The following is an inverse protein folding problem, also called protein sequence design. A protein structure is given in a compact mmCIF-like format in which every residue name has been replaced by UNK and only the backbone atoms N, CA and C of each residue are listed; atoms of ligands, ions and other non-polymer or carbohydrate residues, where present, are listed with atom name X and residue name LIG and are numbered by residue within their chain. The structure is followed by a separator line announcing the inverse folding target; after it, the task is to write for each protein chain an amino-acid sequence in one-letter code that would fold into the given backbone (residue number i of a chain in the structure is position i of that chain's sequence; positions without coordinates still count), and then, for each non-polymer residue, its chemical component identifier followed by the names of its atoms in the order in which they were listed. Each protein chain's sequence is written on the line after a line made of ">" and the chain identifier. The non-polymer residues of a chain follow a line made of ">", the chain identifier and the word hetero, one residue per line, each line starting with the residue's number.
data_IF_394680779057
#
_entry.id   IF_394680779057
#
_cell.length_a   1.000
_cell.length_b   1.000
_cell.length_c   1.000
_cell.angle_alpha   90.00
_cell.angle_beta   90.00
_cell.angle_gamma   90.00
#
_symmetry.space_group_name_H-M   'P 1'
#
loop_
_entity.id
_entity.type
_entity.pdbx_description
1 polymer ?
#
# COMPACT_ATOMS: atom_id res chain seq x y z
N UNK A 1 -19.68 9.44 -5.33
CA UNK A 1 -18.56 8.38 -5.18
C UNK A 1 -18.16 8.09 -3.63
N UNK A 2 -17.92 7.10 -3.41
CA UNK A 2 -17.42 6.37 -2.73
C UNK A 2 -16.21 6.04 -2.33
N UNK A 3 -15.00 5.71 -1.66
CA UNK A 3 -13.87 5.21 -0.98
C UNK A 3 -14.11 3.59 -1.07
N UNK A 4 -13.09 3.24 -1.89
CA UNK A 4 -12.68 1.83 -1.93
C UNK A 4 -11.58 1.31 -1.50
N UNK A 5 -11.95 0.69 -0.10
CA UNK A 5 -10.13 0.00 0.31
C UNK A 5 -10.11 -1.19 0.21
N UNK A 6 -8.74 -1.99 -0.30
CA UNK A 6 -8.62 -2.80 -0.64
C UNK A 6 -7.28 -3.52 -0.11
N UNK A 7 -7.05 -4.12 0.97
CA UNK A 7 -6.04 -4.93 2.00
C UNK A 7 -5.73 -5.61 1.07
N UNK A 8 -4.15 -6.18 1.39
CA UNK A 8 -3.77 -7.33 0.56
C UNK A 8 -2.45 -7.65 1.55
N UNK A 9 -2.20 -8.62 1.22
CA UNK A 9 -0.60 -9.50 1.36
C UNK A 9 -0.52 -10.49 0.49
N UNK A 10 0.59 -9.95 -0.60
CA UNK A 10 1.68 -10.53 -1.28
C UNK A 10 2.09 -11.52 -1.91
N UNK A 11 2.06 -12.44 -2.81
CA UNK A 11 2.78 -13.65 -2.54
C UNK A 11 4.41 -13.49 -2.22
N UNK A 12 5.53 -13.66 -1.99
CA UNK A 12 6.96 -14.13 -2.02
C UNK A 12 7.26 -14.18 -3.02
N UNK A 13 7.29 -14.87 -4.17
CA UNK A 13 7.70 -14.70 -5.05
C UNK A 13 7.13 -13.12 -6.42
N UNK A 14 7.69 -12.93 -7.10
CA UNK A 14 8.09 -11.71 -7.85
C UNK A 14 6.72 -12.35 -9.13
N UNK A 15 6.99 -13.31 -9.57
CA UNK A 15 5.57 -13.61 -10.67
C UNK A 15 4.66 -13.49 -10.09
N UNK A 16 4.18 -14.16 -9.05
CA UNK A 16 2.98 -14.25 -8.01
C UNK A 16 2.43 -13.05 -7.54
N UNK A 17 3.65 -11.98 -7.44
CA UNK A 17 3.28 -10.80 -7.37
C UNK A 17 2.27 -10.13 -8.50
N UNK A 18 2.91 -9.89 -9.80
CA UNK A 18 2.89 -9.17 -10.53
C UNK A 18 1.45 -9.67 -11.15
N UNK A 19 1.08 -10.80 -11.29
CA UNK A 19 -0.24 -11.32 -11.37
C UNK A 19 -0.99 -11.01 -10.29
N UNK A 20 -1.26 -11.32 -9.12
CA UNK A 20 -2.12 -10.71 -8.37
C UNK A 20 -2.55 -8.72 -8.25
N UNK A 21 -1.12 -8.43 -8.33
CA UNK A 21 -1.34 -6.65 -8.35
C UNK A 21 -2.17 -6.54 -10.20
N UNK A 22 -1.85 -7.18 -11.20
CA UNK A 22 -2.20 -6.94 -12.30
C UNK A 22 -4.23 -7.14 -12.09
N UNK A 23 -4.54 -7.97 -11.52
CA UNK A 23 -6.00 -8.57 -11.05
C UNK A 23 -6.78 -7.29 -9.99
N UNK A 24 -5.37 -7.14 -9.25
CA UNK A 24 -6.05 -5.68 -8.45
C UNK A 24 -6.30 -4.50 -8.96
N UNK A 25 -5.00 -4.11 -9.87
CA UNK A 25 -5.56 -2.90 -10.70
C UNK A 25 -6.68 -2.99 -11.88
N UNK A 26 -6.93 -3.62 -12.47
CA UNK A 26 -8.00 -4.08 -13.30
C UNK A 26 -9.47 -3.89 -12.38
N UNK A 27 -9.72 -4.43 -11.16
CA UNK A 27 -10.81 -4.89 -10.42
C UNK A 27 -11.16 -3.33 -9.70
N UNK A 28 -9.66 -2.47 -9.49
CA UNK A 28 -9.64 -0.56 -8.79
C UNK A 28 -10.39 -0.34 -10.03
N UNK A 29 -9.48 -0.56 -11.65
CA UNK A 29 -10.29 0.47 -12.54
C UNK A 29 -11.84 0.41 -13.14
N UNK A 30 -12.40 -0.95 -12.17
CA UNK A 30 -13.70 -1.26 -12.47
C UNK A 30 -14.71 -0.11 -11.65
N UNK A 31 -14.23 0.43 -10.85
CA UNK A 31 -14.93 1.20 -9.56
C UNK A 31 -15.15 2.82 -10.04
N UNK A 32 -14.84 2.85 -11.34
CA UNK A 32 -15.12 4.05 -11.75
C UNK A 32 -15.62 5.18 -11.08
N UNK A 33 -14.40 6.25 -11.24
CA UNK A 33 -15.17 7.18 -10.48
C UNK A 33 -15.21 7.39 -8.63
N UNK A 34 -14.80 6.24 -8.39
CA UNK A 34 -14.54 5.91 -6.60
C UNK A 34 -13.06 6.51 -6.75
N UNK A 35 -12.61 6.81 -5.17
CA UNK A 35 -11.55 6.88 -4.69
C UNK A 35 -11.04 5.61 -3.95
N UNK A 36 -10.03 5.16 -4.22
CA UNK A 36 -9.35 3.88 -4.45
C UNK A 36 -7.91 3.63 -3.83
N UNK A 37 -8.00 2.79 -2.39
CA UNK A 37 -6.65 2.73 -1.52
C UNK A 37 -6.38 1.16 -1.72
N UNK A 38 -5.09 1.00 -2.03
CA UNK A 38 -4.36 -0.56 -1.66
C UNK A 38 -3.80 -0.31 -1.00
N UNK A 39 -3.68 -1.29 0.63
CA UNK A 39 -2.71 -1.35 1.53
C UNK A 39 -2.17 -2.41 1.73
N UNK A 40 -1.27 -2.49 2.23
CA UNK A 40 -0.71 -3.74 2.92
C UNK A 40 0.44 -4.33 2.84
N UNK A 41 1.41 -5.55 2.78
CA UNK A 41 2.29 -5.89 2.74
C UNK A 41 2.67 -6.29 1.15
N UNK A 42 3.06 -5.51 0.75
CA UNK A 42 3.24 -5.92 -0.78
C UNK A 42 4.80 -6.47 -1.09
N UNK A 43 5.20 -7.26 0.08
CA UNK A 43 6.31 -8.04 -0.29
C UNK A 43 7.71 -7.71 -1.58
N UNK A 44 7.44 -6.35 -1.91
CA UNK A 44 8.69 -5.87 -2.70
C UNK A 44 9.37 -4.60 -1.93
N UNK A 45 10.88 -4.79 -1.49
CA UNK A 45 11.49 -4.07 -1.46
C UNK A 45 12.19 -2.80 -1.67
N UNK A 46 12.41 -3.43 -3.46
CA UNK A 46 13.05 -3.08 -4.58
C UNK A 46 12.80 -1.51 -5.36
N UNK A 47 11.85 -0.89 -4.37
CA UNK A 47 10.69 0.35 -5.03
C UNK A 47 9.96 -0.21 -5.92
N UNK A 48 9.82 0.59 -7.39
CA UNK A 48 8.62 0.49 -8.17
C UNK A 48 9.14 -1.09 -8.73
N UNK A 49 9.93 -2.37 -8.59
CA UNK A 49 9.87 -3.32 -9.37
C UNK A 49 9.08 -4.14 -8.85
N UNK A 50 8.03 -4.50 -9.99
CA UNK A 50 6.96 -5.27 -9.47
C UNK A 50 6.04 -5.09 -9.42
N UNK A 51 6.13 -3.59 -9.54
CA UNK A 51 4.81 -2.72 -9.25
C UNK A 51 4.39 -1.98 -10.39
N UNK A 52 4.73 -2.62 -11.67
CA UNK A 52 4.51 -1.57 -12.87
C UNK A 52 2.85 -1.78 -13.15
N UNK A 53 2.49 -2.55 -12.60
CA UNK A 53 0.84 -2.98 -12.95
C UNK A 53 0.16 -1.52 -12.26
N UNK A 54 0.45 -0.86 -11.22
CA UNK A 54 0.04 0.14 -10.65
C UNK A 54 0.44 1.11 -11.01
N UNK A 55 0.37 1.54 -12.27
CA UNK A 55 1.12 2.74 -12.99
C UNK A 55 0.07 3.71 -12.90
N UNK A 56 -1.24 3.63 -12.56
CA UNK A 56 -2.25 4.58 -12.65
C UNK A 56 -2.78 4.85 -10.77
N UNK A 57 -1.36 4.29 -9.90
CA UNK A 57 -2.07 4.73 -8.86
C UNK A 57 -0.84 5.25 -8.10
N UNK A 58 -0.54 6.45 -7.59
CA UNK A 58 0.29 6.54 -6.35
C UNK A 58 0.92 5.74 -5.53
N UNK A 59 1.74 5.27 -5.44
CA UNK A 59 2.11 4.10 -4.39
C UNK A 59 3.75 4.67 -3.63
N UNK A 60 3.36 4.65 -2.34
CA UNK A 60 3.88 5.47 -1.09
C UNK A 60 4.03 3.94 -0.25
N UNK A 61 5.66 4.39 0.19
CA UNK A 61 6.34 3.45 1.35
C UNK A 61 6.60 4.13 2.63
N UNK A 62 5.43 4.18 3.76
CA UNK A 62 5.68 5.13 4.36
C UNK A 62 6.60 5.13 5.50
N UNK A 63 7.60 4.28 5.75
CA UNK A 63 9.11 3.23 6.06
C UNK A 63 9.28 1.41 6.64
N UNK A 64 10.09 2.12 6.92
CA UNK A 64 10.59 0.42 7.27
C UNK A 64 10.09 -0.33 8.31
N UNK A 65 9.15 -1.06 8.21
CA UNK A 65 7.89 -2.54 8.72
C UNK A 65 8.50 -3.26 9.24
N UNK A 66 9.15 -4.04 8.85
CA UNK A 66 10.13 -5.10 8.93
C UNK A 66 11.27 -5.46 8.61
N UNK A 67 12.05 -6.31 9.38
CA UNK A 67 11.05 -6.97 10.95
C UNK A 67 10.80 -6.01 11.84
N UNK A 68 9.40 -6.18 12.78
CA UNK A 68 9.59 -5.30 13.92
C UNK A 68 10.38 -5.02 14.80
N UNK A 69 10.81 -5.84 15.17
CA UNK A 69 12.02 -5.52 16.27
C UNK A 69 13.50 -5.11 15.65
N UNK A 70 13.85 -5.19 14.27
CA UNK A 70 14.72 -4.22 13.87
C UNK A 70 14.34 -3.95 12.43
N UNK A 71 13.36 -2.61 12.32
CA UNK A 71 12.59 -2.30 11.20
C UNK A 71 13.89 -1.90 10.35
N UNK A 72 13.95 -2.87 8.63
CA UNK A 72 15.20 -2.57 7.38
C UNK A 72 14.72 -2.56 6.02
N UNK A 73 13.08 -3.13 6.20
CA UNK A 73 12.59 -3.18 4.70
C UNK A 73 11.16 -2.71 4.58
N UNK A 74 10.80 -1.83 3.44
CA UNK A 74 9.86 -1.63 3.19
C UNK A 74 8.55 -2.03 2.30
N UNK A 75 8.58 -3.41 3.33
CA UNK A 75 7.40 -4.14 2.53
C UNK A 75 5.84 -3.66 2.78
N UNK A 76 5.33 -2.94 3.63
CA UNK A 76 3.99 -2.40 3.45
C UNK A 76 4.18 -0.97 2.90
N UNK A 77 3.23 -0.65 2.29
CA UNK A 77 2.84 0.03 1.11
C UNK A 77 1.35 0.50 0.91
N UNK A 78 0.78 1.39 0.29
CA UNK A 78 -0.34 2.38 0.49
C UNK A 78 -0.21 2.60 -0.79
N UNK A 79 -1.01 2.76 -1.91
CA UNK A 79 -1.29 2.72 -3.30
C UNK A 79 -2.89 3.78 -3.34
N UNK A 80 -2.36 4.65 -3.53
CA UNK A 80 -3.81 5.58 -3.95
C UNK A 80 -4.24 6.21 -4.96
N UNK A 81 -5.35 5.96 -5.29
CA UNK A 81 -5.48 6.42 -7.00
C UNK A 81 -5.72 8.48 -6.81
N UNK A 82 -5.40 8.54 -8.50
CA UNK A 82 -5.33 10.10 -8.45
C UNK A 82 -6.54 10.69 -7.88
N UNK A 83 -6.47 11.89 -7.35
CA UNK A 83 -7.25 12.63 -6.49
C UNK A 83 -7.14 12.73 -5.52
N UNK A 84 -6.54 11.46 -4.49
CA UNK A 84 -6.17 11.21 -2.91
C UNK A 84 -5.12 11.91 -2.91
N UNK A 85 -4.85 13.11 -1.91
CA UNK A 85 -3.75 13.70 -2.07
C UNK A 85 -3.13 13.04 -0.42
N UNK A 86 -1.80 12.18 -0.07
CA UNK A 86 -1.39 11.67 0.61
C UNK A 86 -0.87 13.38 2.00
N UNK A 87 -1.15 13.59 2.57
CA UNK A 87 -1.11 14.93 3.58
C UNK A 87 0.40 14.18 4.67
N UNK A 88 0.21 13.05 5.04
CA UNK A 88 1.46 12.53 5.59
C UNK A 88 1.27 11.23 5.79
N UNK A 89 2.53 10.57 6.02
CA UNK A 89 2.31 8.53 6.57
C UNK A 89 4.07 8.85 7.00
N UNK A 90 3.50 7.66 7.73
CA UNK A 90 4.95 7.06 8.95
C UNK A 90 4.73 5.26 9.09
N UNK A 91 5.48 5.01 9.81
CA UNK A 91 5.16 4.23 11.17
C UNK A 91 5.24 4.23 12.46
N UNK A 92 4.10 3.46 12.80
CA UNK A 92 4.24 3.44 13.63
C UNK A 92 5.26 2.80 14.81
N UNK A 93 6.24 3.14 15.41
CA UNK A 93 7.10 2.23 16.38
C UNK A 93 7.08 2.30 17.96
N UNK A 94 6.27 1.29 18.25
CA UNK A 94 6.16 1.28 19.77
C UNK A 94 6.69 0.04 20.35
N UNK A 95 6.84 -0.20 21.54
CA UNK A 95 7.38 -1.84 21.93
C UNK A 95 6.23 -2.48 22.05
N UNK A 96 5.12 -2.15 21.96
CA UNK A 96 3.62 -2.63 21.89
C UNK A 96 3.68 -3.45 20.35
N UNK A 97 3.64 -2.13 19.67
CA UNK A 97 3.68 -2.79 17.70
C UNK A 97 4.77 -3.48 17.71
N UNK A 98 5.85 -3.88 18.78
CA UNK A 98 7.25 -4.32 18.08
C UNK A 98 6.34 -5.78 18.82
N UNK A 99 6.01 -5.75 19.29
CA UNK A 99 5.55 -7.39 20.14
C UNK A 99 4.49 -7.79 19.16
N UNK A 100 3.50 -6.99 18.78
CA UNK A 100 1.97 -7.14 18.18
C UNK A 100 2.20 -7.87 17.14
N UNK A 101 3.42 -7.52 16.16
CA UNK A 101 3.40 -8.28 14.76
C UNK A 101 4.63 -8.43 14.83
N UNK A 102 5.09 -9.47 13.74
CA UNK A 102 6.28 -8.81 12.89
C UNK A 102 6.83 -7.90 11.95
N UNK A 103 5.65 -7.20 11.60
CA UNK A 103 5.35 -5.70 11.31
C UNK A 103 5.09 -4.65 12.17
N UNK A 104 5.58 -3.51 11.96
CA UNK A 104 4.89 -2.47 12.20
C UNK A 104 4.07 -1.93 11.73
N UNK A 105 2.81 -1.41 12.34
CA UNK A 105 1.44 -0.26 11.77
C UNK A 105 2.33 0.51 10.71
N UNK A 106 2.11 0.95 9.43
CA UNK A 106 1.96 1.61 8.82
C UNK A 106 0.54 2.47 8.62
N UNK A 107 1.00 3.77 8.57
CA UNK A 107 -0.58 4.72 8.45
C UNK A 107 -0.15 5.93 7.53
N UNK A 108 -1.20 6.19 6.95
CA UNK A 108 -1.34 7.68 6.19
C UNK A 108 -2.82 8.74 6.23
N UNK A 109 -2.04 9.98 6.33
CA UNK A 109 -3.31 10.75 6.45
C UNK A 109 -3.63 11.00 4.83
N UNK A 110 -4.69 11.01 4.92
CA UNK A 110 -5.55 10.99 3.44
C UNK A 110 -6.64 12.39 3.27
N UNK A 111 -6.29 13.07 2.01
CA UNK A 111 -7.20 14.12 1.60
C UNK A 111 -7.91 13.50 0.20
N UNK A 112 -9.27 13.05 0.34
CA UNK A 112 -10.28 12.70 -0.47
C UNK A 112 -10.90 14.03 -1.01
N UNK A 113 -10.81 13.84 -2.70
CA UNK A 113 -11.35 15.53 -3.09
C UNK A 113 -12.35 14.59 -3.68
N UNK A 114 -13.75 15.25 -3.40
CA UNK A 114 -15.00 15.11 -4.69
C UNK A 114 -14.55 15.58 -5.70
N UNK A 115 -14.39 14.92 -6.97
CA UNK A 115 -13.91 14.87 -8.36
C UNK A 115 -15.85 15.09 -9.18
N UNK A 116 -15.91 16.13 -9.27
CA UNK A 116 -17.37 16.73 -9.58
C UNK A 116 -16.69 16.53 -11.42
#
# INVERSE_FOLDING_TARGET
>A
PGLTVIAVHLGLMRSSRRAQLARLAAKAGRRGGDAVVLTGDFNEWRGERGLEALTDLDVIAPGRSWPALAPRLRYDRIAVSRGIEVLDSGVWDSDIARQASDHLPIWADLLIRDTE
#
